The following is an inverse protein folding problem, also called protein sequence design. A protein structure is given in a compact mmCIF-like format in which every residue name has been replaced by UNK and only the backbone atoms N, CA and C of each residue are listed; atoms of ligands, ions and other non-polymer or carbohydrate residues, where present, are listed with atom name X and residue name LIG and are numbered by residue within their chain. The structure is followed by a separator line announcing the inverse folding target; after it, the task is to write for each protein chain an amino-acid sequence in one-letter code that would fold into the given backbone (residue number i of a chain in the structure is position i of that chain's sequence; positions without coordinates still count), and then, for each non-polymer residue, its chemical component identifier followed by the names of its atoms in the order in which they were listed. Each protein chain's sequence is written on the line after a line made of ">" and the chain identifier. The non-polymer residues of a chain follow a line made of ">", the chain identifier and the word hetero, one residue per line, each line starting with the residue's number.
data_IF_531042027321
#
_entry.id   IF_531042027321
#
_cell.length_a   1.000
_cell.length_b   1.000
_cell.length_c   1.000
_cell.angle_alpha   90.00
_cell.angle_beta   90.00
_cell.angle_gamma   90.00
#
_symmetry.space_group_name_H-M   'P 1'
#
loop_
_entity.id
_entity.type
_entity.pdbx_description
1 polymer ?
#
# COMPACT_ATOMS: atom_id res chain seq x y z
N UNK A 1 8.49 -17.52 -23.82
CA UNK A 1 7.70 -18.27 -23.03
C UNK A 1 6.68 -16.93 -21.96
N UNK A 2 6.05 -16.04 -22.28
CA UNK A 2 5.52 -15.20 -21.29
C UNK A 2 5.13 -15.63 -20.36
N UNK A 3 5.21 -15.51 -18.95
CA UNK A 3 4.66 -15.36 -17.98
C UNK A 3 3.59 -14.51 -17.40
N UNK A 4 2.42 -14.85 -17.37
CA UNK A 4 1.68 -14.02 -17.03
C UNK A 4 1.97 -13.32 -15.63
N UNK A 5 2.16 -11.66 -15.14
CA UNK A 5 2.51 -11.11 -14.50
C UNK A 5 1.48 -11.53 -13.16
N UNK A 6 0.33 -12.00 -13.40
CA UNK A 6 -0.23 -12.71 -12.59
C UNK A 6 0.14 -13.99 -11.92
N UNK A 7 1.18 -14.90 -12.31
CA UNK A 7 1.04 -16.55 -12.16
C UNK A 7 2.68 -16.39 -11.60
N UNK A 8 3.61 -15.31 -11.74
CA UNK A 8 4.50 -14.62 -11.46
C UNK A 8 4.33 -14.23 -9.79
N UNK A 9 3.34 -13.11 -9.69
CA UNK A 9 3.02 -13.28 -8.57
C UNK A 9 2.90 -14.05 -7.15
N UNK A 10 1.89 -14.70 -8.22
CA UNK A 10 1.12 -16.00 -7.25
C UNK A 10 2.25 -16.84 -6.94
N UNK A 11 3.44 -16.80 -7.63
CA UNK A 11 4.06 -18.20 -7.08
C UNK A 11 5.11 -17.49 -6.06
N UNK A 12 5.25 -16.23 -6.42
CA UNK A 12 5.92 -15.76 -5.12
C UNK A 12 5.09 -15.18 -4.31
N UNK A 13 4.28 -15.52 -4.22
CA UNK A 13 2.71 -15.15 -2.71
C UNK A 13 3.11 -16.64 -2.25
N UNK A 14 2.95 -17.49 -2.96
CA UNK A 14 2.98 -19.07 -2.72
C UNK A 14 4.30 -19.41 -1.96
N UNK A 15 5.36 -18.55 -1.79
CA UNK A 15 6.65 -18.57 -1.42
C UNK A 15 7.17 -17.66 -0.09
N UNK A 16 5.82 -16.76 -0.03
CA UNK A 16 5.87 -15.54 1.47
C UNK A 16 4.48 -14.97 1.87
N UNK A 17 3.66 -16.81 1.90
CA UNK A 17 2.52 -16.21 2.21
C UNK A 17 1.54 -15.45 3.21
N UNK A 18 2.81 -15.47 4.19
CA UNK A 18 2.64 -14.44 5.72
C UNK A 18 2.95 -13.13 5.07
N UNK A 19 2.94 -12.53 3.80
CA UNK A 19 3.33 -11.11 3.43
C UNK A 19 2.18 -11.07 1.93
N UNK A 20 2.25 -9.62 2.19
CA UNK A 20 1.47 -9.09 1.13
C UNK A 20 1.70 -9.14 -0.29
N UNK A 21 1.58 -9.63 -1.47
CA UNK A 21 2.73 -9.29 -2.72
C UNK A 21 1.93 -9.02 -3.57
N UNK A 22 2.79 -7.74 -3.99
CA UNK A 22 1.85 -7.10 -4.94
C UNK A 22 2.60 -6.19 -5.88
N UNK A 23 2.36 -5.63 -7.08
CA UNK A 23 2.88 -4.58 -8.63
C UNK A 23 3.20 -3.27 -7.88
N UNK A 24 2.54 -2.87 -6.92
CA UNK A 24 1.72 -1.34 -6.54
C UNK A 24 2.63 -0.92 -5.12
N UNK A 25 3.96 -1.19 -5.09
CA UNK A 25 4.65 -0.57 -4.02
C UNK A 25 4.50 0.61 -3.52
N UNK A 26 4.39 0.97 -2.17
CA UNK A 26 4.39 2.41 -2.18
C UNK A 26 5.34 3.01 -0.92
N UNK A 27 5.94 4.31 -0.79
CA UNK A 27 6.53 4.40 0.45
C UNK A 27 5.81 5.37 1.18
N UNK A 28 5.36 5.23 2.38
CA UNK A 28 5.08 6.23 3.41
C UNK A 28 6.16 6.76 4.34
N UNK A 29 6.02 7.82 4.15
CA UNK A 29 7.26 8.96 4.65
C UNK A 29 6.39 9.82 6.07
N UNK A 30 7.56 9.69 7.28
CA UNK A 30 6.83 10.51 8.54
C UNK A 30 8.13 11.29 8.35
N UNK A 31 7.14 12.73 7.43
CA UNK A 31 8.08 14.39 7.61
C UNK A 31 7.57 15.15 8.58
N UNK A 32 8.85 15.53 9.61
CA UNK A 32 8.50 16.27 10.41
C UNK A 32 8.33 17.70 10.09
N UNK A 33 7.38 18.31 9.98
CA UNK A 33 6.76 19.69 9.88
C UNK A 33 7.36 20.60 10.84
N UNK A 34 8.87 20.00 11.36
CA UNK A 34 8.74 21.49 12.41
C UNK A 34 10.08 22.54 11.79
N UNK A 35 10.65 21.95 10.42
CA UNK A 35 11.54 22.81 9.68
C UNK A 35 10.65 23.00 8.35
N UNK A 36 10.97 24.40 8.15
CA UNK A 36 10.28 25.13 6.88
C UNK A 36 10.26 24.12 5.46
N UNK A 37 9.82 23.53 5.48
CA UNK A 37 10.09 22.97 3.70
C UNK A 37 9.40 23.54 2.91
N UNK A 38 10.01 23.78 2.19
CA UNK A 38 10.87 24.73 0.75
C UNK A 38 11.00 24.33 -0.51
N UNK A 39 11.44 22.69 0.13
CA UNK A 39 12.56 22.13 -1.47
C UNK A 39 12.60 20.69 -0.94
N UNK A 40 11.33 20.36 -1.13
CA UNK A 40 11.05 19.25 -1.80
C UNK A 40 9.70 18.75 -2.08
N UNK A 41 9.25 19.72 -3.25
CA UNK A 41 7.68 18.82 -3.97
C UNK A 41 8.41 17.42 -4.27
N UNK A 42 8.09 16.77 -3.40
CA UNK A 42 7.49 15.27 -3.92
C UNK A 42 8.06 14.66 -5.12
N UNK A 43 9.12 13.95 -5.01
CA UNK A 43 9.68 12.81 -6.44
C UNK A 43 8.47 11.46 -5.60
N UNK A 44 7.73 11.50 -5.18
CA UNK A 44 6.54 10.37 -4.83
C UNK A 44 5.15 10.13 -5.81
N UNK A 45 4.29 9.75 -5.19
CA UNK A 45 3.64 9.56 -6.60
C UNK A 45 2.64 10.43 -6.13
N UNK A 46 2.54 11.18 -7.29
CA UNK A 46 1.55 12.21 -7.78
C UNK A 46 0.66 12.45 -8.86
N UNK A 47 -0.78 11.99 -8.16
CA UNK A 47 -1.60 11.98 -8.74
C UNK A 47 -2.37 13.69 -9.07
N UNK A 48 -2.25 14.06 -10.50
CA UNK A 48 -2.95 15.21 -10.96
C UNK A 48 -3.79 15.02 -12.07
N UNK A 49 -4.91 15.60 -12.06
CA UNK A 49 -5.97 16.19 -13.14
C UNK A 49 -6.09 16.98 -14.42
N UNK A 50 -5.40 17.20 -15.46
CA UNK A 50 -5.20 17.92 -16.31
C UNK A 50 -6.45 17.51 -17.42
N UNK A 51 -7.93 18.23 -16.54
CA UNK A 51 -9.08 18.10 -17.11
C UNK A 51 -10.00 17.36 -15.79
N UNK A 52 -10.88 16.87 -16.78
CA UNK A 52 -11.52 15.78 -16.17
C UNK A 52 -11.08 13.97 -16.01
N UNK A 53 -10.13 13.92 -16.44
CA UNK A 53 -9.00 13.11 -16.44
C UNK A 53 -8.14 12.63 -15.41
N UNK A 54 -8.13 11.90 -14.36
CA UNK A 54 -7.22 11.16 -13.49
C UNK A 54 -5.90 10.45 -13.78
N UNK A 55 -4.80 11.69 -13.89
CA UNK A 55 -3.28 11.00 -14.63
C UNK A 55 -2.30 10.72 -13.13
N UNK A 56 -1.62 9.81 -13.23
CA UNK A 56 -0.30 9.24 -12.56
C UNK A 56 0.59 9.28 -12.89
N UNK A 57 1.93 10.05 -11.95
CA UNK A 57 3.24 9.89 -12.76
C UNK A 57 3.53 8.21 -12.12
N UNK A 58 3.19 7.54 -12.93
CA UNK A 58 3.72 5.46 -12.76
C UNK A 58 5.00 5.45 -13.15
N UNK A 59 5.97 6.17 -13.43
CA UNK A 59 7.51 5.94 -13.87
C UNK A 59 8.59 6.15 -12.94
N UNK A 60 8.72 6.48 -11.66
CA UNK A 60 9.01 6.75 -10.65
C UNK A 60 9.31 5.81 -9.78
N UNK A 61 8.90 4.64 -10.09
CA UNK A 61 9.02 3.33 -9.33
C UNK A 61 11.07 2.53 -9.65
N UNK A 62 11.31 3.39 -8.41
CA UNK A 62 12.54 2.27 -7.35
C UNK A 62 12.69 3.56 -6.60
N UNK A 63 11.86 3.58 -5.80
CA UNK A 63 12.07 3.49 -4.53
C UNK A 63 12.25 2.27 -3.28
N UNK A 64 13.17 1.61 -3.78
CA UNK A 64 14.30 0.37 -2.86
C UNK A 64 13.20 0.41 -1.50
N UNK A 65 12.84 1.52 -0.84
CA UNK A 65 12.06 1.53 0.82
C UNK A 65 10.44 1.60 0.76
N UNK A 66 9.81 0.95 -0.22
CA UNK A 66 8.99 0.75 -0.52
C UNK A 66 8.51 -0.25 0.92
N UNK A 67 7.19 0.22 1.93
CA UNK A 67 6.97 0.28 2.82
C UNK A 67 5.54 -0.44 3.41
N UNK A 68 4.97 -0.20 2.41
CA UNK A 68 3.80 -0.41 1.98
C UNK A 68 3.08 -1.04 0.41
N UNK A 69 2.10 -1.88 0.07
CA UNK A 69 1.31 -2.34 -1.39
C UNK A 69 0.28 -1.85 -1.28
N UNK A 70 -0.28 -1.49 -2.38
CA UNK A 70 -1.79 -1.42 -2.35
C UNK A 70 -2.58 -2.69 -3.09
N UNK A 71 -3.65 -3.02 -2.08
CA UNK A 71 -4.43 -4.01 -1.91
C UNK A 71 -5.31 -4.46 -3.19
N UNK A 72 -4.86 -3.62 -4.02
CA UNK A 72 -6.07 -3.46 -5.26
C UNK A 72 -5.25 -4.64 -6.38
N UNK A 73 -4.15 -4.50 -6.23
CA UNK A 73 -3.28 -5.03 -6.94
C UNK A 73 -2.33 -6.43 -6.40
N UNK A 74 -3.15 -6.85 -5.55
CA UNK A 74 -1.99 -7.47 -4.70
C UNK A 74 -2.61 -9.02 -4.29
N UNK A 75 -1.52 -10.19 -3.77
CA UNK A 75 -2.19 -11.68 -3.13
C UNK A 75 -2.38 -11.66 -1.65
N UNK A 76 -2.96 -11.38 -0.96
CA UNK A 76 -3.21 -11.64 0.56
C UNK A 76 -3.51 -12.94 0.60
N UNK A 77 -3.01 -13.68 2.01
CA UNK A 77 -3.49 -14.78 2.79
C UNK A 77 -4.97 -14.17 3.40
N UNK A 78 -6.17 -14.84 3.01
CA UNK A 78 -7.15 -15.20 3.78
C UNK A 78 -7.03 -14.76 5.60
N UNK A 79 -6.39 -15.27 6.07
CA UNK A 79 -5.98 -15.75 7.45
C UNK A 79 -6.01 -13.41 8.10
N UNK A 80 -5.34 -12.81 6.81
CA UNK A 80 -5.84 -11.32 7.40
C UNK A 80 -6.79 -10.28 6.82
N UNK A 81 -7.91 -11.26 6.02
CA UNK A 81 -9.18 -10.87 6.15
C UNK A 81 -9.79 -11.19 7.73
N UNK A 82 -9.69 -11.94 8.09
CA UNK A 82 -10.22 -12.32 9.87
C UNK A 82 -9.88 -11.06 10.70
N UNK A 83 -8.27 -11.18 10.41
CA UNK A 83 -7.87 -10.25 11.39
C UNK A 83 -8.05 -8.77 11.84
N UNK A 84 -8.38 -8.27 9.75
CA UNK A 84 -8.43 -6.69 9.65
C UNK A 84 -9.74 -6.73 10.49
N UNK A 85 -10.74 -7.96 9.97
CA UNK A 85 -12.21 -7.42 10.89
C UNK A 85 -12.44 -7.93 12.23
N UNK A 86 -11.22 -8.29 12.69
CA UNK A 86 -11.60 -8.86 14.61
C UNK A 86 -11.78 -7.47 15.35
N UNK A 87 -12.66 -7.88 16.60
CA UNK A 87 -12.50 -6.36 17.50
C UNK A 87 -11.08 -6.15 17.71
N UNK A 88 -10.26 -6.71 17.55
CA UNK A 88 -8.76 -5.97 18.11
C UNK A 88 -8.11 -4.66 16.89
N UNK A 89 -8.78 -4.40 15.85
CA UNK A 89 -8.91 -3.54 15.03
C UNK A 89 -10.11 -3.06 14.11
N UNK A 90 -11.49 -2.70 15.52
CA UNK A 90 -12.22 -1.90 14.85
C UNK A 90 -11.85 -0.51 14.85
N UNK A 91 -11.43 -0.34 15.86
CA UNK A 91 -11.14 1.51 15.40
C UNK A 91 -10.71 1.44 14.60
N UNK A 92 -9.48 1.12 13.73
CA UNK A 92 -8.85 1.39 12.66
C UNK A 92 -9.64 1.44 11.17
N UNK A 93 -10.67 0.20 11.51
CA UNK A 93 -11.61 0.30 10.18
C UNK A 93 -12.50 1.19 10.52
N UNK A 94 -12.94 1.62 11.76
CA UNK A 94 -14.27 3.24 12.01
C UNK A 94 -13.17 4.11 11.54
N UNK A 95 -12.15 5.01 11.66
CA UNK A 95 -11.51 5.77 11.20
C UNK A 95 -11.23 5.21 9.64
N UNK A 96 -11.04 4.61 9.09
CA UNK A 96 -11.17 4.14 7.41
C UNK A 96 -12.35 4.13 7.07
N UNK A 97 -13.88 4.43 7.34
CA UNK A 97 -14.89 4.67 7.15
C UNK A 97 -15.18 6.05 7.34
N UNK A 98 -15.07 6.95 8.47
CA UNK A 98 -15.11 8.20 8.45
C UNK A 98 -13.78 8.75 7.71
N UNK A 99 -12.95 8.15 6.82
CA UNK A 99 -11.94 8.99 6.19
C UNK A 99 -12.08 8.70 4.79
N UNK A 100 -12.98 9.00 3.54
CA UNK A 100 -13.38 8.55 2.51
C UNK A 100 -12.01 8.39 1.30
N UNK A 101 -10.95 9.00 1.65
CA UNK A 101 -9.74 9.41 0.89
C UNK A 101 -9.37 9.02 1.20
N UNK A 102 -7.96 8.11 2.34
CA UNK A 102 -6.93 7.36 2.58
C UNK A 102 -7.08 6.49 3.92
N UNK A 103 -7.23 5.32 3.74
CA UNK A 103 -5.95 4.68 4.76
C UNK A 103 -6.49 3.13 4.73
N UNK A 104 -7.53 2.77 4.01
CA UNK A 104 -7.71 1.53 3.29
C UNK A 104 -6.77 0.64 3.41
N UNK A 105 -5.78 1.06 2.06
CA UNK A 105 -4.43 0.58 1.88
C UNK A 105 -3.30 0.66 2.26
N UNK A 106 -3.62 1.27 3.38
CA UNK A 106 -2.47 1.91 4.59
C UNK A 106 -2.76 0.89 5.67
N UNK A 107 -3.88 0.52 5.96
CA UNK A 107 -4.45 -0.32 7.03
C UNK A 107 -4.54 -1.62 7.12
N UNK A 108 -4.33 -2.16 5.38
CA UNK A 108 -4.19 -3.42 5.33
C UNK A 108 -2.28 -3.89 5.31
N UNK A 109 -1.55 -2.52 4.27
CA UNK A 109 -0.10 -3.00 4.98
C UNK A 109 0.09 -2.75 6.43
N UNK A 110 -0.61 -2.10 7.22
CA UNK A 110 0.09 -1.77 8.56
C UNK A 110 -0.60 -2.85 9.44
N UNK A 111 -1.79 -3.59 9.44
CA UNK A 111 -2.35 -4.69 10.13
C UNK A 111 -1.35 -6.01 9.15
N UNK A 112 -1.04 -5.77 8.32
CA UNK A 112 -0.03 -7.54 8.02
C UNK A 112 1.09 -7.23 8.28
N UNK A 113 1.76 -6.43 8.43
CA UNK A 113 3.05 -6.29 8.76
C UNK A 113 3.15 -5.89 10.76
N UNK A 114 2.12 -5.64 11.53
CA UNK A 114 1.70 -5.69 12.85
C UNK A 114 1.83 -7.93 13.14
N UNK A 115 0.83 -8.15 12.17
CA UNK A 115 1.04 -9.35 12.27
C UNK A 115 1.81 -10.23 12.11
N UNK A 116 2.84 -10.06 10.98
CA UNK A 116 3.56 -11.07 10.36
C UNK A 116 5.02 -10.47 10.85
N UNK A 117 4.76 -9.51 11.57
CA UNK A 117 6.32 -8.57 12.25
C UNK A 117 7.01 -8.45 11.60
N UNK A 118 6.88 -8.01 10.25
CA UNK A 118 7.09 -8.44 8.67
C UNK A 118 7.63 -6.65 8.03
#
# INVERSE_FOLDING_TARGET
>A
MREDIADAGFRLWKLNSDRQVGAFGRHFRWDNKSKGNRDHASSGFQAFCPGDRLGYHFNDFADFSANMVLPSFSFLHKKYLCVIWSEAFESIREFVDAHATHPDDIAVSFIVSHVAGK
#
